data_IF_633047377580
#
_entry.id   IF_633047377580
#
_cell.length_a   1.000
_cell.length_b   1.000
_cell.length_c   1.000
_cell.angle_alpha   90.00
_cell.angle_beta   90.00
_cell.angle_gamma   90.00
#
_symmetry.space_group_name_H-M   'P 1'
#
loop_
_entity.id
_entity.type
_entity.pdbx_description
1 polymer ?
2 water ?
#
# COMPACT_ATOMS: atom_id res chain seq x y z
N UNK A 14 10.61 15.92 13.72
CA UNK A 14 9.96 14.80 13.06
C UNK A 14 9.83 13.54 13.92
N UNK A 15 10.92 12.87 14.29
CA UNK A 15 12.26 13.31 13.96
C UNK A 15 13.45 12.40 14.24
N UNK A 16 14.63 13.02 14.30
CA UNK A 16 15.91 12.35 14.33
C UNK A 16 16.18 11.40 15.48
N UNK A 17 15.48 11.55 16.58
CA UNK A 17 15.68 10.66 17.70
C UNK A 17 15.32 9.26 17.26
N UNK A 18 14.30 9.15 16.43
CA UNK A 18 13.88 7.85 15.93
C UNK A 18 14.98 7.29 15.08
N UNK A 19 15.59 8.12 14.23
CA UNK A 19 16.68 7.66 13.40
C UNK A 19 17.84 7.18 14.26
N UNK A 20 18.19 7.97 15.25
CA UNK A 20 19.31 7.65 16.15
C UNK A 20 19.04 6.32 16.87
N UNK A 21 17.81 6.11 17.35
CA UNK A 21 17.46 4.86 18.00
C UNK A 21 17.70 3.68 17.04
N UNK A 22 17.38 3.90 15.77
CA UNK A 22 17.62 2.89 14.76
C UNK A 22 19.10 2.68 14.50
N UNK A 23 19.82 3.78 14.39
CA UNK A 23 21.25 3.72 14.17
C UNK A 23 21.94 2.93 15.27
N UNK A 24 21.52 3.17 16.51
CA UNK A 24 22.15 2.48 17.63
C UNK A 24 21.81 1.00 17.63
N UNK A 25 20.59 0.68 17.21
CA UNK A 25 20.15 -0.71 17.19
C UNK A 25 20.95 -1.55 16.19
N UNK A 26 21.14 -1.01 15.00
CA UNK A 26 21.90 -1.70 13.96
C UNK A 26 23.35 -1.87 14.42
N UNK A 27 23.87 -0.84 15.05
CA UNK A 27 25.21 -0.88 15.62
C UNK A 27 25.36 -2.04 16.61
N UNK A 28 24.30 -2.30 17.37
CA UNK A 28 24.32 -3.34 18.40
C UNK A 28 24.19 -4.74 17.79
N UNK A 29 23.80 -4.79 16.51
CA UNK A 29 23.64 -6.03 15.78
C UNK A 29 24.95 -6.47 15.11
N UNK A 30 25.95 -5.59 15.10
CA UNK A 30 27.22 -5.96 14.50
C UNK A 30 27.78 -7.17 15.26
N UNK A 31 28.47 -8.05 14.55
CA UNK A 31 28.96 -9.26 15.16
C UNK A 31 29.92 -8.99 16.32
N UNK A 32 30.76 -7.98 16.18
CA UNK A 32 31.75 -7.71 17.19
C UNK A 32 31.57 -6.34 17.83
N UNK A 33 30.38 -6.07 18.35
CA UNK A 33 30.16 -4.79 19.01
C UNK A 33 31.06 -4.63 20.24
N UNK A 34 31.69 -3.48 20.34
CA UNK A 34 32.58 -3.13 21.44
C UNK A 34 31.85 -2.66 22.69
N UNK A 35 32.52 -2.78 23.83
CA UNK A 35 32.03 -2.21 25.07
C UNK A 35 31.92 -0.68 24.94
N UNK A 36 32.83 -0.08 24.19
CA UNK A 36 32.78 1.37 23.90
C UNK A 36 31.46 1.74 23.22
N UNK A 37 31.07 0.97 22.21
CA UNK A 37 29.81 1.21 21.51
C UNK A 37 28.61 1.06 22.47
N UNK A 38 28.64 0.03 23.29
CA UNK A 38 27.63 -0.18 24.32
C UNK A 38 27.49 1.08 25.21
N UNK A 39 28.62 1.63 25.65
CA UNK A 39 28.64 2.78 26.55
C UNK A 39 28.02 4.01 25.91
N UNK A 40 28.40 4.24 24.65
CA UNK A 40 27.90 5.40 23.94
C UNK A 40 26.38 5.31 23.79
N UNK A 41 25.89 4.12 23.43
CA UNK A 41 24.46 3.90 23.30
C UNK A 41 23.74 4.18 24.63
N UNK A 42 24.28 3.62 25.71
CA UNK A 42 23.71 3.72 27.05
C UNK A 42 23.65 5.16 27.54
N UNK A 43 24.62 5.97 27.18
CA UNK A 43 24.63 7.37 27.58
C UNK A 43 23.61 8.13 26.76
N UNK A 44 23.50 7.81 25.47
CA UNK A 44 22.48 8.44 24.62
C UNK A 44 21.09 8.13 25.17
N UNK A 45 20.87 6.88 25.57
CA UNK A 45 19.56 6.47 26.06
C UNK A 45 19.18 7.26 27.31
N UNK A 46 20.20 7.50 28.14
CA UNK A 46 20.02 8.09 29.46
C UNK A 46 19.86 9.61 29.39
N UNK A 47 20.36 10.20 28.31
CA UNK A 47 20.48 11.66 28.23
C UNK A 47 19.11 12.38 28.15
N UNK A 48 18.07 11.66 27.71
CA UNK A 48 16.72 12.24 27.59
C UNK A 48 15.67 11.13 27.52
N UNK A 49 14.57 11.27 28.28
CA UNK A 49 13.52 10.25 28.33
C UNK A 49 12.96 9.82 26.96
N UNK A 50 13.00 10.71 25.98
CA UNK A 50 12.47 10.39 24.65
C UNK A 50 13.38 9.41 23.93
N UNK A 51 14.68 9.50 24.23
CA UNK A 51 15.63 8.55 23.66
C UNK A 51 15.31 7.17 24.18
N UNK A 52 15.15 7.04 25.48
CA UNK A 52 14.83 5.76 26.09
C UNK A 52 13.53 5.20 25.51
N UNK A 53 12.55 6.08 25.34
CA UNK A 53 11.27 5.70 24.75
C UNK A 53 11.48 5.23 23.32
N UNK A 54 12.21 6.00 22.54
CA UNK A 54 12.52 5.64 21.17
C UNK A 54 13.24 4.29 21.10
N UNK A 55 14.24 4.14 21.95
CA UNK A 55 15.02 2.91 22.01
C UNK A 55 14.15 1.70 22.32
N UNK A 56 13.23 1.87 23.26
CA UNK A 56 12.41 0.73 23.68
C UNK A 56 11.42 0.33 22.57
N UNK A 57 10.82 1.31 21.92
CA UNK A 57 9.88 1.00 20.85
C UNK A 57 10.60 0.35 19.66
N UNK A 58 11.84 0.77 19.43
CA UNK A 58 12.67 0.17 18.39
C UNK A 58 12.97 -1.29 18.73
N UNK A 59 13.24 -1.55 20.01
CA UNK A 59 13.47 -2.91 20.52
C UNK A 59 12.24 -3.81 20.36
N UNK A 60 11.08 -3.31 20.75
CA UNK A 60 9.81 -3.99 20.54
C UNK A 60 9.62 -4.29 19.06
N UNK A 61 9.87 -3.30 18.21
CA UNK A 61 9.67 -3.45 16.77
C UNK A 61 10.62 -4.49 16.17
N UNK A 62 11.88 -4.46 16.62
CA UNK A 62 12.86 -5.45 16.18
C UNK A 62 12.48 -6.88 16.56
N UNK A 63 12.01 -7.06 17.78
CA UNK A 63 11.60 -8.39 18.24
C UNK A 63 10.35 -8.88 17.49
N UNK A 64 9.32 -8.04 17.41
CA UNK A 64 8.10 -8.41 16.68
C UNK A 64 8.46 -8.84 15.26
N UNK A 65 9.36 -8.07 14.66
CA UNK A 65 9.84 -8.36 13.32
C UNK A 65 10.48 -9.75 13.26
N UNK A 66 11.20 -10.12 14.32
CA UNK A 66 11.85 -11.43 14.44
C UNK A 66 10.82 -12.53 14.62
N UNK A 67 9.89 -12.32 15.54
CA UNK A 67 8.87 -13.31 15.82
C UNK A 67 7.95 -13.55 14.64
N UNK A 68 8.33 -13.03 13.48
CA UNK A 68 7.57 -13.22 12.28
C UNK A 68 8.48 -13.91 11.32
N UNK A 69 9.49 -14.56 11.88
CA UNK A 69 10.47 -15.29 11.08
C UNK A 69 11.06 -16.44 11.91
N UNK B 15 7.67 10.61 16.40
CA UNK B 15 7.29 10.08 17.70
C UNK B 15 6.12 9.15 17.53
N UNK B 16 4.90 9.67 17.62
CA UNK B 16 3.72 8.85 17.46
C UNK B 16 3.74 8.37 16.03
N UNK B 17 4.24 9.26 15.16
CA UNK B 17 4.39 8.98 13.75
C UNK B 17 5.33 7.81 13.52
N UNK B 18 6.40 7.77 14.32
CA UNK B 18 7.37 6.70 14.21
C UNK B 18 6.73 5.37 14.59
N UNK B 19 5.95 5.39 15.67
CA UNK B 19 5.27 4.18 16.10
C UNK B 19 4.23 3.74 15.04
N UNK B 20 3.57 4.70 14.41
CA UNK B 20 2.61 4.37 13.35
C UNK B 20 3.34 3.76 12.16
N UNK B 21 4.46 4.35 11.76
CA UNK B 21 5.24 3.82 10.64
C UNK B 21 5.62 2.38 10.93
N UNK B 22 6.00 2.13 12.17
CA UNK B 22 6.36 0.80 12.62
C UNK B 22 5.17 -0.14 12.63
N UNK B 23 4.01 0.35 13.10
CA UNK B 23 2.83 -0.51 13.09
C UNK B 23 2.46 -0.93 11.66
N UNK B 24 2.55 0.01 10.71
CA UNK B 24 2.16 -0.30 9.32
C UNK B 24 3.13 -1.29 8.70
N UNK B 25 4.40 -1.18 9.05
CA UNK B 25 5.40 -2.08 8.50
C UNK B 25 5.13 -3.49 8.98
N UNK B 26 4.74 -3.62 10.25
CA UNK B 26 4.39 -4.91 10.79
C UNK B 26 3.14 -5.51 10.13
N UNK B 27 2.11 -4.71 9.94
CA UNK B 27 0.88 -5.15 9.28
C UNK B 27 1.17 -5.69 7.89
N UNK B 28 2.14 -5.09 7.22
CA UNK B 28 2.52 -5.45 5.87
C UNK B 28 3.39 -6.70 5.83
N UNK B 29 3.88 -7.12 6.99
CA UNK B 29 4.68 -8.33 7.05
C UNK B 29 3.79 -9.55 7.29
N UNK B 30 2.52 -9.30 7.63
CA UNK B 30 1.56 -10.37 7.90
C UNK B 30 1.48 -11.32 6.71
N UNK B 31 1.20 -12.61 6.97
CA UNK B 31 1.24 -13.62 5.90
C UNK B 31 0.24 -13.31 4.80
N UNK B 32 -0.95 -12.90 5.22
CA UNK B 32 -1.96 -12.52 4.27
C UNK B 32 -2.34 -11.10 4.60
N UNK B 33 -1.77 -10.17 3.85
CA UNK B 33 -2.12 -8.78 4.03
C UNK B 33 -3.10 -8.45 2.92
N UNK B 34 -4.16 -7.76 3.28
CA UNK B 34 -5.20 -7.37 2.36
C UNK B 34 -4.86 -6.13 1.55
N UNK B 35 -5.50 -6.04 0.38
CA UNK B 35 -5.43 -4.84 -0.45
C UNK B 35 -6.03 -3.66 0.35
N UNK B 36 -7.05 -3.93 1.17
CA UNK B 36 -7.59 -2.91 2.09
C UNK B 36 -6.51 -2.31 2.98
N UNK B 37 -5.73 -3.20 3.56
CA UNK B 37 -4.65 -2.80 4.45
C UNK B 37 -3.60 -2.00 3.69
N UNK B 38 -3.28 -2.43 2.48
CA UNK B 38 -2.35 -1.69 1.63
C UNK B 38 -2.86 -0.25 1.46
N UNK B 39 -4.15 -0.11 1.15
CA UNK B 39 -4.74 1.20 0.86
C UNK B 39 -4.68 2.12 2.06
N UNK B 40 -4.95 1.56 3.24
CA UNK B 40 -4.91 2.32 4.49
C UNK B 40 -3.50 2.83 4.71
N UNK B 41 -2.52 1.95 4.53
CA UNK B 41 -1.13 2.36 4.66
C UNK B 41 -0.78 3.47 3.66
N UNK B 42 -1.14 3.30 2.38
CA UNK B 42 -0.76 4.30 1.39
C UNK B 42 -1.37 5.67 1.69
N UNK B 43 -2.62 5.71 2.14
CA UNK B 43 -3.27 6.99 2.42
C UNK B 43 -2.68 7.63 3.69
N UNK B 44 -2.26 6.81 4.66
CA UNK B 44 -1.54 7.33 5.82
C UNK B 44 -0.24 7.99 5.38
N UNK B 45 0.50 7.33 4.49
CA UNK B 45 1.79 7.86 4.02
C UNK B 45 1.62 9.20 3.29
N UNK B 46 0.53 9.30 2.53
CA UNK B 46 0.29 10.43 1.64
C UNK B 46 -0.24 11.67 2.38
N UNK B 47 -0.79 11.46 3.57
CA UNK B 47 -1.50 12.51 4.28
C UNK B 47 -0.57 13.64 4.76
N UNK B 48 0.70 13.32 4.99
CA UNK B 48 1.65 14.32 5.47
C UNK B 48 3.08 13.84 5.23
N UNK B 49 3.95 14.74 4.74
CA UNK B 49 5.35 14.41 4.47
C UNK B 49 6.08 13.73 5.63
N UNK B 50 5.66 13.98 6.87
CA UNK B 50 6.33 13.36 8.02
C UNK B 50 6.01 11.86 8.09
N UNK B 51 4.79 11.50 7.65
CA UNK B 51 4.40 10.10 7.57
C UNK B 51 5.27 9.39 6.58
N UNK B 52 5.36 9.98 5.39
CA UNK B 52 6.16 9.41 4.32
C UNK B 52 7.62 9.27 4.71
N UNK B 53 8.15 10.26 5.42
CA UNK B 53 9.54 10.24 5.89
C UNK B 53 9.74 9.09 6.87
N UNK B 54 8.86 8.98 7.85
CA UNK B 54 8.91 7.89 8.81
C UNK B 54 8.82 6.51 8.09
N UNK B 55 7.91 6.39 7.14
CA UNK B 55 7.76 5.14 6.42
C UNK B 55 9.08 4.74 5.77
N UNK B 56 9.77 5.73 5.21
CA UNK B 56 11.04 5.53 4.51
C UNK B 56 12.21 5.09 5.40
N UNK B 57 12.34 5.72 6.55
CA UNK B 57 13.40 5.35 7.46
C UNK B 57 13.18 3.92 7.96
N UNK B 58 11.92 3.58 8.19
CA UNK B 58 11.54 2.27 8.68
C UNK B 58 11.86 1.17 7.66
N UNK B 59 11.65 1.46 6.38
CA UNK B 59 11.95 0.51 5.30
C UNK B 59 13.43 0.18 5.18
N UNK B 60 14.25 1.23 5.12
CA UNK B 60 15.70 1.11 5.14
C UNK B 60 16.16 0.33 6.38
N UNK B 61 15.58 0.67 7.53
CA UNK B 61 15.99 0.02 8.78
C UNK B 61 15.63 -1.47 8.79
N UNK B 62 14.41 -1.79 8.37
CA UNK B 62 13.96 -3.18 8.26
C UNK B 62 14.85 -3.93 7.28
N UNK B 63 15.22 -3.25 6.21
CA UNK B 63 16.08 -3.78 5.16
C UNK B 63 17.44 -4.13 5.74
N UNK B 64 18.04 -3.15 6.39
CA UNK B 64 19.35 -3.34 7.03
C UNK B 64 19.28 -4.50 8.00
N UNK B 65 18.20 -4.54 8.78
CA UNK B 65 18.01 -5.56 9.78
C UNK B 65 18.03 -6.97 9.15
N UNK B 66 17.34 -7.14 8.03
CA UNK B 66 17.29 -8.42 7.33
C UNK B 66 18.65 -8.88 6.83
N UNK B 67 19.40 -7.96 6.23
CA UNK B 67 20.75 -8.27 5.73
C UNK B 67 21.67 -8.78 6.84
N UNK B 68 21.24 -8.62 8.08
CA UNK B 68 21.89 -9.18 9.26
C UNK B 68 21.02 -10.36 9.73
N UNK B 69 21.32 -11.54 9.21
CA UNK B 69 20.50 -12.72 9.48
C UNK B 69 20.66 -13.23 10.91
N UNK C 12 -8.62 12.88 -5.71
CA UNK C 12 -10.04 13.23 -5.84
C UNK C 12 -10.53 12.98 -7.26
N UNK C 13 -10.74 11.72 -7.61
CA UNK C 13 -11.22 11.45 -8.95
C UNK C 13 -12.69 11.10 -8.86
N UNK C 14 -13.52 11.76 -9.66
CA UNK C 14 -14.94 11.40 -9.78
C UNK C 14 -15.08 9.92 -10.15
N UNK C 15 -16.12 9.26 -9.63
CA UNK C 15 -16.27 7.82 -9.79
C UNK C 15 -16.26 7.33 -11.22
N UNK C 16 -16.91 8.05 -12.13
CA UNK C 16 -16.99 7.59 -13.51
C UNK C 16 -15.63 7.64 -14.21
N UNK C 17 -14.88 8.71 -13.96
CA UNK C 17 -13.51 8.87 -14.45
C UNK C 17 -12.65 7.78 -13.84
N UNK C 18 -12.87 7.51 -12.55
CA UNK C 18 -12.06 6.50 -11.88
C UNK C 18 -12.24 5.09 -12.48
N UNK C 19 -13.48 4.70 -12.77
CA UNK C 19 -13.68 3.37 -13.34
C UNK C 19 -13.06 3.34 -14.75
N UNK C 20 -13.16 4.44 -15.49
CA UNK C 20 -12.53 4.47 -16.81
C UNK C 20 -11.02 4.39 -16.66
N UNK C 21 -10.51 5.11 -15.67
CA UNK C 21 -9.08 5.09 -15.37
C UNK C 21 -8.59 3.69 -15.04
N UNK C 22 -9.38 2.98 -14.24
CA UNK C 22 -9.05 1.62 -13.86
C UNK C 22 -9.08 0.66 -15.04
N UNK C 23 -10.15 0.74 -15.84
CA UNK C 23 -10.29 -0.14 -16.99
C UNK C 23 -9.08 0.03 -17.95
N UNK C 24 -8.67 1.27 -18.21
CA UNK C 24 -7.57 1.47 -19.17
C UNK C 24 -6.23 1.03 -18.55
N UNK C 25 -6.07 1.28 -17.26
CA UNK C 25 -4.82 0.90 -16.62
C UNK C 25 -4.70 -0.65 -16.65
N UNK C 26 -5.78 -1.33 -16.32
CA UNK C 26 -5.76 -2.80 -16.33
C UNK C 26 -5.50 -3.36 -17.73
N UNK C 27 -6.08 -2.75 -18.75
CA UNK C 27 -5.85 -3.22 -20.12
C UNK C 27 -4.37 -3.11 -20.48
N UNK C 28 -3.75 -2.02 -20.09
CA UNK C 28 -2.32 -1.79 -20.33
C UNK C 28 -1.42 -2.68 -19.48
N UNK C 29 -1.99 -3.36 -18.48
CA UNK C 29 -1.20 -4.31 -17.70
C UNK C 29 -1.17 -5.71 -18.30
N UNK C 30 -2.00 -5.99 -19.30
CA UNK C 30 -1.99 -7.32 -19.87
C UNK C 30 -0.59 -7.60 -20.49
N UNK C 31 -0.23 -8.87 -20.56
CA UNK C 31 1.07 -9.28 -21.11
C UNK C 31 1.23 -8.87 -22.56
N UNK C 32 0.11 -8.93 -23.27
CA UNK C 32 0.04 -8.48 -24.65
C UNK C 32 -1.12 -7.48 -24.83
N UNK C 33 -0.84 -6.33 -25.44
CA UNK C 33 -1.84 -5.31 -25.73
C UNK C 33 -2.03 -5.05 -27.22
N UNK C 34 -3.28 -4.94 -27.69
CA UNK C 34 -3.53 -4.65 -29.12
C UNK C 34 -3.29 -3.18 -29.49
N UNK C 35 -2.99 -2.92 -30.76
CA UNK C 35 -2.87 -1.53 -31.20
C UNK C 35 -4.20 -0.83 -31.06
N UNK C 36 -5.29 -1.55 -31.27
CA UNK C 36 -6.62 -0.98 -31.05
C UNK C 36 -6.82 -0.48 -29.62
N UNK C 37 -6.46 -1.31 -28.65
CA UNK C 37 -6.55 -0.93 -27.25
C UNK C 37 -5.65 0.25 -26.94
N UNK C 38 -4.40 0.24 -27.43
CA UNK C 38 -3.54 1.41 -27.21
C UNK C 38 -4.21 2.64 -27.70
N UNK C 39 -4.72 2.58 -28.93
CA UNK C 39 -5.23 3.76 -29.60
C UNK C 39 -6.38 4.30 -28.77
N UNK C 40 -7.17 3.36 -28.28
CA UNK C 40 -8.32 3.67 -27.44
C UNK C 40 -7.90 4.28 -26.10
N UNK C 41 -6.89 3.70 -25.46
CA UNK C 41 -6.40 4.25 -24.18
C UNK C 41 -5.93 5.69 -24.33
N UNK C 42 -5.16 5.92 -25.39
CA UNK C 42 -4.62 7.24 -25.66
C UNK C 42 -5.71 8.24 -25.95
N UNK C 43 -6.71 7.81 -26.68
CA UNK C 43 -7.81 8.71 -27.00
C UNK C 43 -8.56 9.08 -25.72
N UNK C 44 -8.75 8.13 -24.83
CA UNK C 44 -9.36 8.43 -23.54
C UNK C 44 -8.52 9.47 -22.77
N UNK C 45 -7.21 9.25 -22.74
CA UNK C 45 -6.32 10.11 -21.95
C UNK C 45 -6.37 11.53 -22.48
N UNK C 46 -6.43 11.65 -23.80
CA UNK C 46 -6.38 12.91 -24.50
C UNK C 46 -7.70 13.67 -24.52
N UNK C 47 -8.79 12.97 -24.24
CA UNK C 47 -10.14 13.49 -24.38
C UNK C 47 -10.53 14.57 -23.37
N UNK C 48 -9.90 14.53 -22.21
CA UNK C 48 -10.22 15.45 -21.11
C UNK C 48 -9.02 15.43 -20.16
N UNK C 49 -8.55 16.61 -19.69
CA UNK C 49 -7.41 16.64 -18.77
C UNK C 49 -7.59 15.82 -17.51
N UNK C 50 -8.84 15.61 -17.09
CA UNK C 50 -9.04 14.85 -15.84
C UNK C 50 -8.73 13.39 -16.12
N UNK C 51 -8.95 12.96 -17.35
CA UNK C 51 -8.64 11.58 -17.73
C UNK C 51 -7.15 11.39 -17.56
N UNK C 52 -6.39 12.34 -18.13
CA UNK C 52 -4.94 12.28 -18.03
C UNK C 52 -4.44 12.33 -16.61
N UNK C 53 -5.02 13.22 -15.81
CA UNK C 53 -4.62 13.37 -14.41
C UNK C 53 -4.90 12.08 -13.62
N UNK C 54 -6.10 11.55 -13.83
CA UNK C 54 -6.47 10.29 -13.19
C UNK C 54 -5.46 9.21 -13.62
N UNK C 55 -5.12 9.18 -14.90
CA UNK C 55 -4.19 8.19 -15.37
C UNK C 55 -2.84 8.30 -14.63
N UNK C 56 -2.33 9.52 -14.45
CA UNK C 56 -0.99 9.69 -13.90
C UNK C 56 -0.96 9.36 -12.42
N UNK C 57 -1.96 9.83 -11.69
CA UNK C 57 -1.99 9.58 -10.26
C UNK C 57 -2.12 8.08 -9.99
N UNK C 58 -2.91 7.41 -10.82
CA UNK C 58 -3.12 5.98 -10.63
C UNK C 58 -1.87 5.20 -10.97
N UNK C 59 -1.07 5.72 -11.92
CA UNK C 59 0.25 5.14 -12.20
C UNK C 59 1.14 5.25 -10.98
N UNK C 60 1.18 6.43 -10.38
CA UNK C 60 2.01 6.68 -9.19
C UNK C 60 1.66 5.71 -8.05
N UNK C 61 0.39 5.63 -7.68
CA UNK C 61 0.02 4.76 -6.57
C UNK C 61 0.12 3.27 -6.87
N UNK C 62 -0.13 2.91 -8.12
CA UNK C 62 0.03 1.51 -8.50
C UNK C 62 1.48 1.10 -8.28
N UNK C 63 2.40 1.98 -8.67
CA UNK C 63 3.82 1.72 -8.54
C UNK C 63 4.18 1.62 -7.06
N UNK C 64 3.70 2.57 -6.27
CA UNK C 64 3.94 2.53 -4.82
C UNK C 64 3.41 1.25 -4.20
N UNK C 65 2.21 0.86 -4.60
CA UNK C 65 1.58 -0.37 -4.10
C UNK C 65 2.42 -1.62 -4.39
N UNK C 66 2.96 -1.70 -5.59
CA UNK C 66 3.81 -2.83 -5.95
C UNK C 66 5.07 -2.88 -5.10
N UNK C 67 5.69 -1.73 -4.89
CA UNK C 67 6.85 -1.62 -4.01
C UNK C 67 6.57 -2.04 -2.55
N UNK C 68 5.30 -2.23 -2.19
CA UNK C 68 4.96 -2.68 -0.84
C UNK C 68 4.57 -4.16 -0.72
N UNK C 69 4.62 -4.90 -1.84
CA UNK C 69 4.27 -6.31 -1.84
C UNK C 69 5.52 -7.18 -1.82
N UNK D 9 -25.53 -22.07 -5.63
CA UNK D 9 -26.40 -21.97 -6.79
C UNK D 9 -25.53 -21.84 -7.99
N UNK D 10 -25.98 -21.11 -9.01
CA UNK D 10 -25.14 -20.75 -10.15
C UNK D 10 -23.89 -20.13 -9.59
N UNK D 11 -22.74 -20.63 -9.98
CA UNK D 11 -21.55 -20.60 -9.15
C UNK D 11 -21.34 -19.40 -8.24
N UNK D 12 -21.35 -19.68 -6.96
CA UNK D 12 -21.22 -18.67 -5.97
C UNK D 12 -19.81 -18.21 -5.79
N UNK D 13 -19.66 -17.15 -5.04
CA UNK D 13 -18.37 -16.60 -4.72
C UNK D 13 -18.05 -17.02 -3.30
N UNK D 14 -16.84 -17.54 -3.08
CA UNK D 14 -16.43 -17.85 -1.71
C UNK D 14 -16.62 -16.62 -0.81
N UNK D 15 -17.02 -16.86 0.42
CA UNK D 15 -17.43 -15.79 1.33
C UNK D 15 -16.41 -14.68 1.49
N UNK D 16 -15.15 -15.02 1.71
CA UNK D 16 -14.13 -13.98 1.93
C UNK D 16 -13.89 -13.11 0.66
N UNK D 17 -13.92 -13.75 -0.52
CA UNK D 17 -13.81 -13.05 -1.80
C UNK D 17 -15.03 -12.15 -1.99
N UNK D 18 -16.21 -12.64 -1.63
CA UNK D 18 -17.39 -11.78 -1.82
C UNK D 18 -17.29 -10.55 -0.94
N UNK D 19 -16.79 -10.78 0.28
CA UNK D 19 -16.68 -9.71 1.26
C UNK D 19 -15.74 -8.65 0.67
N UNK D 20 -14.64 -9.08 0.06
CA UNK D 20 -13.73 -8.12 -0.52
C UNK D 20 -14.36 -7.45 -1.74
N UNK D 21 -15.04 -8.25 -2.56
CA UNK D 21 -15.71 -7.72 -3.75
C UNK D 21 -16.72 -6.62 -3.42
N UNK D 22 -17.48 -6.81 -2.34
CA UNK D 22 -18.47 -5.81 -1.91
C UNK D 22 -17.75 -4.54 -1.46
N UNK D 23 -16.67 -4.74 -0.71
CA UNK D 23 -15.89 -3.62 -0.21
C UNK D 23 -15.37 -2.79 -1.38
N UNK D 24 -14.76 -3.44 -2.38
CA UNK D 24 -14.17 -2.65 -3.46
C UNK D 24 -15.27 -2.00 -4.35
N UNK D 25 -16.36 -2.70 -4.58
CA UNK D 25 -17.43 -2.13 -5.40
C UNK D 25 -18.01 -0.85 -4.72
N UNK D 26 -18.29 -0.95 -3.42
CA UNK D 26 -18.85 0.18 -2.69
C UNK D 26 -17.87 1.36 -2.72
N UNK D 27 -16.56 1.10 -2.60
CA UNK D 27 -15.57 2.18 -2.70
C UNK D 27 -15.68 2.91 -4.06
N UNK D 28 -15.87 2.14 -5.13
CA UNK D 28 -15.98 2.73 -6.47
C UNK D 28 -17.31 3.41 -6.73
N UNK D 29 -18.26 3.26 -5.82
CA UNK D 29 -19.56 3.90 -5.98
C UNK D 29 -19.59 5.30 -5.42
N UNK D 30 -18.58 5.62 -4.63
CA UNK D 30 -18.49 6.95 -4.04
C UNK D 30 -18.44 8.01 -5.15
N UNK D 31 -18.91 9.23 -4.82
CA UNK D 31 -18.92 10.30 -5.81
C UNK D 31 -17.50 10.59 -6.26
N UNK D 32 -16.56 10.50 -5.32
CA UNK D 32 -15.14 10.67 -5.58
C UNK D 32 -14.33 9.51 -4.99
N UNK D 33 -13.37 9.01 -5.77
CA UNK D 33 -12.47 7.94 -5.37
C UNK D 33 -11.03 8.41 -5.43
N UNK D 34 -10.23 8.05 -4.44
CA UNK D 34 -8.83 8.45 -4.49
C UNK D 34 -8.02 7.55 -5.42
N UNK D 35 -6.91 8.05 -5.96
CA UNK D 35 -6.02 7.22 -6.77
C UNK D 35 -5.45 6.06 -5.96
N UNK D 36 -5.16 6.27 -4.68
CA UNK D 36 -4.74 5.20 -3.80
C UNK D 36 -5.79 4.08 -3.76
N UNK D 37 -7.05 4.48 -3.60
CA UNK D 37 -8.14 3.51 -3.59
C UNK D 37 -8.24 2.77 -4.92
N UNK D 38 -8.10 3.46 -6.06
CA UNK D 38 -8.06 2.73 -7.32
C UNK D 38 -6.94 1.72 -7.33
N UNK D 39 -5.75 2.15 -6.93
CA UNK D 39 -4.58 1.27 -7.08
C UNK D 39 -4.83 0.01 -6.25
N UNK D 40 -5.41 0.19 -5.07
CA UNK D 40 -5.72 -0.94 -4.20
C UNK D 40 -6.76 -1.88 -4.80
N UNK D 41 -7.83 -1.30 -5.32
CA UNK D 41 -8.86 -2.09 -5.95
C UNK D 41 -8.30 -2.92 -7.09
N UNK D 42 -7.47 -2.31 -7.93
CA UNK D 42 -6.86 -2.97 -9.08
C UNK D 42 -5.93 -4.11 -8.67
N UNK D 43 -5.21 -3.86 -7.61
CA UNK D 43 -4.28 -4.83 -7.10
C UNK D 43 -5.06 -6.06 -6.56
N UNK D 44 -6.16 -5.81 -5.89
CA UNK D 44 -7.00 -6.92 -5.46
C UNK D 44 -7.51 -7.69 -6.67
N UNK D 45 -8.00 -6.99 -7.70
CA UNK D 45 -8.62 -7.66 -8.84
C UNK D 45 -7.58 -8.54 -9.52
N UNK D 46 -6.36 -8.04 -9.56
CA UNK D 46 -5.35 -8.80 -10.29
C UNK D 46 -4.58 -9.79 -9.41
N UNK D 47 -4.84 -9.81 -8.11
CA UNK D 47 -4.15 -10.76 -7.24
C UNK D 47 -4.56 -12.22 -7.45
N UNK D 48 -5.79 -12.44 -7.95
CA UNK D 48 -6.28 -13.81 -8.12
C UNK D 48 -7.46 -13.78 -9.05
N UNK D 49 -7.53 -14.73 -9.97
CA UNK D 49 -8.60 -14.88 -10.96
C UNK D 49 -9.99 -14.83 -10.34
N UNK D 50 -10.11 -15.29 -9.10
CA UNK D 50 -11.42 -15.32 -8.45
C UNK D 50 -11.86 -13.88 -8.15
N UNK D 51 -10.88 -13.03 -7.84
CA UNK D 51 -11.17 -11.62 -7.52
C UNK D 51 -11.72 -10.88 -8.73
N UNK D 52 -11.01 -11.01 -9.86
CA UNK D 52 -11.46 -10.39 -11.08
C UNK D 52 -12.82 -10.89 -11.50
N UNK D 53 -13.01 -12.20 -11.39
CA UNK D 53 -14.28 -12.80 -11.77
C UNK D 53 -15.43 -12.31 -10.87
N UNK D 54 -15.20 -12.30 -9.57
CA UNK D 54 -16.18 -11.77 -8.63
C UNK D 54 -16.50 -10.33 -8.96
N UNK D 55 -15.47 -9.55 -9.29
CA UNK D 55 -15.71 -8.13 -9.62
C UNK D 55 -16.66 -7.97 -10.81
N UNK D 56 -16.42 -8.75 -11.86
CA UNK D 56 -17.15 -8.60 -13.10
C UNK D 56 -18.63 -9.03 -12.92
N UNK D 57 -18.85 -10.15 -12.25
CA UNK D 57 -20.21 -10.65 -12.00
C UNK D 57 -20.99 -9.70 -11.13
N UNK D 58 -20.30 -9.13 -10.17
CA UNK D 58 -20.92 -8.15 -9.29
C UNK D 58 -21.32 -6.87 -10.07
N UNK D 59 -20.51 -6.46 -11.04
CA UNK D 59 -20.89 -5.32 -11.88
C UNK D 59 -22.17 -5.64 -12.65
N UNK D 60 -22.20 -6.84 -13.23
CA UNK D 60 -23.35 -7.32 -13.97
C UNK D 60 -24.68 -7.30 -13.14
N UNK D 61 -24.65 -7.92 -11.97
CA UNK D 61 -25.84 -8.00 -11.14
C UNK D 61 -26.21 -6.66 -10.53
N UNK D 62 -25.22 -5.84 -10.18
CA UNK D 62 -25.54 -4.49 -9.70
C UNK D 62 -26.29 -3.74 -10.79
N UNK D 63 -25.83 -3.84 -12.04
CA UNK D 63 -26.50 -3.13 -13.12
C UNK D 63 -27.92 -3.65 -13.29
N UNK D 64 -28.08 -4.96 -13.31
CA UNK D 64 -29.40 -5.56 -13.45
C UNK D 64 -30.36 -5.10 -12.38
N UNK D 65 -29.88 -5.11 -11.14
CA UNK D 65 -30.67 -4.68 -9.99
C UNK D 65 -31.09 -3.23 -10.15
N UNK D 66 -30.17 -2.38 -10.60
CA UNK D 66 -30.46 -0.97 -10.82
C UNK D 66 -31.59 -0.80 -11.84
N UNK D 67 -31.52 -1.56 -12.92
CA UNK D 67 -32.60 -1.60 -13.92
C UNK D 67 -33.96 -2.10 -13.37
N UNK D 68 -33.95 -2.67 -12.17
CA UNK D 68 -35.18 -3.17 -11.53
C UNK D 68 -35.73 -2.20 -10.49
N UNK D 69 -35.00 -1.11 -10.27
CA UNK D 69 -35.41 -0.09 -9.32
C UNK D 69 -36.03 1.05 -10.11
#
# INVERSE_FOLDING_TARGET
GAMGMNGQGATSIPGEVAEQAMHWHLELQEPAVSAATLAACMSWRQAHPLHEHAWQRTQVFAQRLREMRSPGQRPLAHAALRPQQS
GAMGMNGQGATSIPGEVAEQAMHWHLELQEPAVSAATLAACMSWRQAHPLHEHAWQRTQVFAQRLREMRSPGQRPLAHAALRPQQS
GAMGMNGQGATSIPGEVAEQAMHWHLELQEPAVSAATLAACMSWRQAHPLHEHAWQRTQVFAQRLREMRSPGQRPLAHAALRPQQS
GAMGMNGQGATSIPGEVAEQAMHWHLELQEPAVSAATLAACMSWRQAHPLHEHAWQRTQVFAQRLREMRSPGQRPLAHAALRPQQS
#
